data_IF_801468558009
#
_entry.id   IF_801468558009
#
_cell.length_a   1.000
_cell.length_b   1.000
_cell.length_c   1.000
_cell.angle_alpha   90.00
_cell.angle_beta   90.00
_cell.angle_gamma   90.00
#
_symmetry.space_group_name_H-M   'P 1'
#
loop_
_entity.id
_entity.type
_entity.pdbx_description
1 polymer ?
#
# COMPACT_ATOMS: atom_id res chain seq x y z
N UNK A 1 2.57 30.72 -8.35
CA UNK A 1 2.66 31.35 -9.80
C UNK A 1 0.80 31.27 -10.21
N UNK A 2 0.37 32.17 -10.54
CA UNK A 2 -1.36 32.15 -11.00
C UNK A 2 -1.56 30.70 -11.83
N UNK A 3 -2.82 30.25 -11.62
CA UNK A 3 -3.01 29.14 -12.32
C UNK A 3 -3.44 29.40 -13.94
N UNK A 4 -2.80 29.27 -14.94
CA UNK A 4 -3.29 29.29 -16.38
C UNK A 4 -4.58 28.45 -16.82
N UNK A 5 -5.55 28.72 -16.23
CA UNK A 5 -6.83 28.08 -16.48
C UNK A 5 -7.24 28.84 -17.99
N UNK A 6 -7.04 27.76 -18.78
CA UNK A 6 -7.14 27.84 -19.91
C UNK A 6 -8.06 26.35 -20.38
N UNK A 7 -9.39 26.62 -19.59
CA UNK A 7 -10.75 25.46 -20.15
C UNK A 7 -10.56 24.14 -19.98
N UNK A 8 -9.18 23.82 -19.69
CA UNK A 8 -8.76 22.12 -20.22
C UNK A 8 -8.65 21.45 -18.76
N UNK A 9 -9.55 20.50 -18.63
CA UNK A 9 -9.83 19.66 -17.40
C UNK A 9 -8.65 19.23 -16.81
N UNK A 10 -8.24 19.48 -15.69
CA UNK A 10 -7.08 19.01 -14.73
C UNK A 10 -6.37 17.45 -14.83
N UNK A 11 -5.13 17.79 -14.79
CA UNK A 11 -3.88 16.38 -15.60
C UNK A 11 -4.66 15.42 -14.53
N UNK A 12 -4.58 14.01 -14.68
CA UNK A 12 -5.08 13.32 -14.17
C UNK A 12 -3.90 11.80 -13.42
N UNK A 13 -3.63 12.41 -12.14
CA UNK A 13 -1.87 11.36 -11.79
C UNK A 13 -2.71 10.25 -11.01
N UNK A 14 -1.91 9.18 -11.59
CA UNK A 14 -2.82 8.02 -10.69
C UNK A 14 -1.40 7.14 -10.20
N UNK A 15 -1.84 6.72 -9.05
CA UNK A 15 -0.32 6.12 -7.79
C UNK A 15 -0.87 4.83 -7.72
N UNK A 16 0.45 3.90 -8.02
CA UNK A 16 -0.04 2.54 -7.60
C UNK A 16 0.67 2.07 -6.88
N UNK A 17 -0.01 1.81 -5.76
CA UNK A 17 0.71 1.19 -4.57
C UNK A 17 0.99 2.50 -3.40
N UNK A 18 0.37 1.92 -2.25
CA UNK A 18 0.42 3.16 -1.29
C UNK A 18 1.49 2.73 -0.43
N UNK A 19 2.65 2.23 -0.49
CA UNK A 19 4.03 2.13 0.70
C UNK A 19 4.54 3.25 0.54
N UNK A 20 5.86 3.52 0.98
CA UNK A 20 6.90 4.10 1.30
C UNK A 20 6.64 5.31 -0.37
N UNK A 21 7.39 4.52 -0.86
CA UNK A 21 7.34 5.69 -2.33
C UNK A 21 5.84 6.23 -2.65
N UNK A 22 4.92 5.10 -2.41
CA UNK A 22 3.43 5.95 -3.48
C UNK A 22 2.91 6.75 -2.43
N UNK A 23 2.42 6.38 -1.12
CA UNK A 23 2.56 7.03 0.27
C UNK A 23 3.49 8.81 0.06
N UNK A 24 4.47 8.78 -0.07
CA UNK A 24 5.54 10.34 0.19
C UNK A 24 5.05 10.62 -1.45
N UNK A 25 4.96 10.44 -2.27
CA UNK A 25 4.78 10.82 -3.63
C UNK A 25 3.49 11.53 -3.72
N UNK A 26 2.50 10.92 -3.13
CA UNK A 26 1.02 12.00 -3.27
C UNK A 26 0.96 12.87 -2.22
N UNK A 27 2.16 12.80 -0.79
CA UNK A 27 2.02 13.99 0.23
C UNK A 27 3.05 14.83 0.04
N UNK A 28 3.82 14.48 -1.24
CA UNK A 28 4.35 15.84 -1.74
C UNK A 28 3.94 16.34 -3.31
N UNK A 29 3.12 15.66 -3.77
CA UNK A 29 1.97 16.29 -4.29
C UNK A 29 0.92 17.34 -4.03
N UNK A 30 0.15 16.85 -2.68
CA UNK A 30 -0.68 17.75 -1.61
C UNK A 30 0.22 19.03 -1.58
N UNK A 31 1.74 18.86 -1.65
CA UNK A 31 2.42 20.35 -0.81
C UNK A 31 2.82 20.68 -1.98
N UNK A 32 2.51 20.62 -3.24
CA UNK A 32 3.30 21.42 -4.50
C UNK A 32 2.32 21.70 -5.27
N UNK A 33 1.11 21.13 -5.45
CA UNK A 33 0.10 21.15 -6.20
C UNK A 33 -0.65 22.43 -5.29
N UNK A 34 -1.08 23.06 -6.64
CA UNK A 34 -2.12 24.10 -5.81
C UNK A 34 -3.64 23.73 -6.29
N UNK A 35 -4.42 24.18 -5.57
CA UNK A 35 -6.48 23.92 -5.74
C UNK A 35 -6.12 23.48 -7.62
N UNK A 36 -6.99 22.16 -7.81
CA UNK A 36 -7.18 22.01 -9.47
C UNK A 36 -6.29 22.14 -10.10
N UNK A 37 -5.00 22.12 -9.78
CA UNK A 37 -3.97 21.56 -10.91
C UNK A 37 -3.52 20.12 -11.33
N UNK A 38 -4.46 19.15 -10.16
CA UNK A 38 -3.87 18.08 -11.02
C UNK A 38 -4.97 17.49 -9.96
N UNK A 39 -5.66 15.91 -10.27
CA UNK A 39 -6.15 15.13 -9.62
C UNK A 39 -5.12 13.79 -9.47
N UNK A 40 -4.88 13.98 -8.32
CA UNK A 40 -4.15 12.57 -8.00
C UNK A 40 -5.13 11.70 -7.36
N UNK A 41 -5.30 10.65 -7.62
CA UNK A 41 -5.70 9.36 -6.96
C UNK A 41 -4.17 8.43 -6.51
N UNK A 42 -4.16 7.59 -4.99
CA UNK A 42 -3.70 6.59 -4.83
C UNK A 42 -4.30 5.02 -4.79
N UNK A 43 -3.70 4.11 -5.67
CA UNK A 43 -4.42 3.19 -5.05
C UNK A 43 -3.95 1.93 -4.48
N UNK A 44 -4.33 1.53 -3.48
CA UNK A 44 -3.58 0.31 -2.83
C UNK A 44 -4.81 -0.64 -2.29
N UNK A 45 -4.51 -1.91 -2.10
CA UNK A 45 -5.28 -2.83 -1.04
C UNK A 45 -5.58 -2.19 0.36
N UNK A 46 -4.46 -1.93 0.54
CA UNK A 46 -4.74 -1.26 2.26
C UNK A 46 -4.81 0.24 2.13
N UNK A 47 -5.84 0.44 3.34
CA UNK A 47 -5.60 2.31 3.73
C UNK A 47 -5.12 2.58 4.37
N UNK A 48 -3.61 2.23 4.15
CA UNK A 48 -2.72 2.16 5.38
C UNK A 48 -0.85 1.88 4.99
N UNK A 49 -0.24 2.83 5.41
CA UNK A 49 1.21 2.55 5.21
C UNK A 49 2.01 1.59 6.16
N UNK A 50 2.30 0.83 6.29
CA UNK A 50 3.05 0.14 7.15
C UNK A 50 4.79 0.62 7.89
N UNK A 51 4.82 0.71 8.85
CA UNK A 51 6.12 0.91 9.17
C UNK A 51 6.87 -0.55 9.45
N UNK A 52 7.42 -0.91 8.75
CA UNK A 52 8.21 -2.32 8.03
C UNK A 52 8.82 -2.29 9.41
N UNK A 53 10.26 -1.49 9.86
CA UNK A 53 11.25 -1.63 10.31
C UNK A 53 11.30 -1.85 11.73
N UNK A 54 9.83 -1.89 12.26
CA UNK A 54 8.90 -1.84 13.38
C UNK A 54 8.68 -3.30 13.57
N UNK A 55 8.32 -4.03 12.39
CA UNK A 55 7.47 -5.48 12.64
C UNK A 55 8.37 -6.60 13.30
N UNK A 56 9.43 -6.30 14.14
CA UNK A 56 10.19 -7.11 14.77
C UNK A 56 10.00 -6.88 15.79
N UNK A 57 9.64 -5.68 16.56
CA UNK A 57 8.97 -5.22 17.74
C UNK A 57 7.55 -5.56 18.15
N UNK A 58 7.04 -5.90 16.74
CA UNK A 58 5.24 -6.63 16.94
C UNK A 58 5.54 -7.59 16.99
N UNK A 59 6.49 -8.48 16.74
CA UNK A 59 6.63 -10.32 16.60
C UNK A 59 7.02 -10.04 18.19
N UNK A 60 8.40 -9.36 18.61
CA UNK A 60 8.46 -9.35 20.24
C UNK A 60 7.56 -8.61 21.26
N UNK A 61 6.31 -8.46 20.95
CA UNK A 61 4.97 -7.68 21.84
C UNK A 61 5.66 -6.31 22.10
N UNK A 62 6.65 -5.60 21.82
CA UNK A 62 6.87 -4.50 22.31
C UNK A 62 5.99 -3.49 21.82
N UNK A 63 5.78 -3.67 20.41
CA UNK A 63 4.94 -2.28 19.88
C UNK A 63 3.36 -3.46 19.76
N UNK A 64 2.58 -2.83 19.82
CA UNK A 64 1.06 -3.54 19.43
C UNK A 64 0.87 -2.92 17.37
N UNK A 65 0.30 -3.32 16.60
CA UNK A 65 0.44 -3.64 15.23
C UNK A 65 -0.43 -2.29 14.94
N UNK A 66 -1.24 -1.51 15.58
CA UNK A 66 -1.67 -0.53 15.17
C UNK A 66 -0.88 0.96 15.51
N UNK A 67 0.30 0.76 15.74
CA UNK A 67 0.94 1.82 16.42
C UNK A 67 2.26 1.70 14.86
N UNK A 68 2.31 0.74 13.96
CA UNK A 68 3.41 0.46 12.92
C UNK A 68 2.80 0.56 11.53
N UNK A 69 1.24 1.37 11.82
CA UNK A 69 0.52 1.77 10.46
C UNK A 69 0.30 3.46 10.56
N UNK A 70 0.31 4.07 9.39
CA UNK A 70 -0.30 5.05 8.72
C UNK A 70 -1.36 5.65 8.35
N UNK A 71 -2.26 5.53 8.71
CA UNK A 71 -3.63 5.81 7.51
C UNK A 71 -3.47 6.79 6.12
N UNK A 72 -3.88 6.37 5.37
CA UNK A 72 -3.32 7.52 3.74
C UNK A 72 -5.00 8.33 4.16
N UNK A 73 -5.88 7.97 4.43
CA UNK A 73 -6.62 9.39 4.80
C UNK A 73 -6.65 10.82 5.56
N UNK A 74 -6.10 9.48 6.65
CA UNK A 74 -5.57 11.09 7.90
C UNK A 74 -4.75 11.94 7.41
N UNK A 75 -3.35 11.67 6.26
CA UNK A 75 -2.64 12.30 6.23
C UNK A 75 -2.81 12.78 4.71
N UNK A 76 -3.13 12.40 3.92
CA UNK A 76 -3.69 12.42 2.50
C UNK A 76 -5.05 13.05 1.96
N UNK A 77 -5.08 14.41 2.23
CA UNK A 77 -6.75 14.73 2.51
C UNK A 77 -7.18 15.40 0.72
N UNK A 78 -6.02 15.77 0.13
CA UNK A 78 -6.32 16.30 -1.08
C UNK A 78 -6.67 14.99 -2.50
N UNK A 79 -5.80 13.93 -1.81
CA UNK A 79 -6.06 12.33 -2.65
C UNK A 79 -6.75 11.48 -2.79
N UNK A 80 -7.50 11.31 -3.94
CA UNK A 80 -8.16 10.28 -4.00
C UNK A 80 -7.92 8.94 -3.28
N UNK A 81 -8.06 8.50 -2.31
CA UNK A 81 -7.45 7.19 -2.18
C UNK A 81 -8.72 6.01 -2.19
N UNK A 82 -8.58 4.81 -3.07
CA UNK A 82 -9.14 4.03 -3.37
C UNK A 82 -8.24 2.79 -2.84
N UNK A 83 -8.96 1.99 -2.62
CA UNK A 83 -8.84 0.86 -1.28
C UNK A 83 -9.16 -0.30 -2.17
N UNK A 84 -8.21 -0.74 -3.40
CA UNK A 84 -8.33 -1.49 -4.22
C UNK A 84 -6.44 -1.90 -5.22
N UNK A 85 -6.98 -2.51 -5.80
CA UNK A 85 -5.84 -3.10 -6.76
C UNK A 85 -5.95 -3.17 -8.24
N UNK A 86 -4.72 -2.71 -8.47
CA UNK A 86 -4.38 -2.28 -10.15
C UNK A 86 -3.93 -3.41 -10.56
N UNK A 87 -4.64 -4.00 -11.55
CA UNK A 87 -4.37 -5.44 -12.34
C UNK A 87 -4.02 -5.02 -14.04
N UNK A 88 -4.66 -4.19 -14.27
CA UNK A 88 -3.74 -4.28 -15.68
C UNK A 88 -3.65 -2.60 -15.84
N UNK A 89 -2.63 -2.24 -16.94
CA UNK A 89 -2.30 -1.04 -17.16
C UNK A 89 -1.95 -1.28 -18.63
N UNK A 90 -3.26 -0.24 -19.09
CA UNK A 90 -3.00 -0.30 -20.46
C UNK A 90 -1.98 1.14 -20.99
N UNK A 91 -1.19 1.59 -20.97
CA UNK A 91 -0.54 2.91 -21.06
C UNK A 91 -0.53 3.12 -22.32
N UNK A 92 -1.09 2.64 -23.56
CA UNK A 92 -1.29 3.34 -24.76
C UNK A 92 -2.60 4.02 -25.02
N UNK A 93 -3.45 3.45 -23.76
CA UNK A 93 -4.50 4.21 -24.10
C UNK A 93 -4.75 4.91 -22.92
N UNK A 94 -3.65 5.03 -21.85
CA UNK A 94 -4.04 5.55 -20.31
C UNK A 94 -5.12 5.06 -19.53
N UNK A 95 -5.30 3.76 -19.41
CA UNK A 95 -6.23 3.49 -18.49
C UNK A 95 -5.22 2.22 -18.04
N UNK A 96 -6.15 2.14 -16.50
CA UNK A 96 -5.26 1.22 -15.62
C UNK A 96 -7.04 0.68 -14.78
N UNK A 97 -6.95 -0.83 -15.10
CA UNK A 97 -8.10 -1.66 -14.58
C UNK A 97 -7.73 -1.51 -12.71
N UNK A 98 -9.34 -1.35 -12.38
CA UNK A 98 -8.99 -1.37 -10.66
C UNK A 98 -10.29 -2.51 -10.34
N UNK A 99 -9.54 -3.34 -9.48
CA UNK A 99 -10.35 -3.94 -8.55
C UNK A 99 -10.73 -3.49 -7.20
N UNK A 100 -11.96 -3.69 -6.75
CA UNK A 100 -12.33 -3.25 -5.45
C UNK A 100 -12.84 -4.32 -4.61
N UNK A 101 -12.95 -4.83 -3.73
CA UNK A 101 -14.14 -5.54 -2.83
C UNK A 101 -15.75 -5.31 -2.71
N UNK A 102 -15.87 -6.46 -3.51
CA UNK A 102 -17.35 -6.64 -3.83
C UNK A 102 -18.01 -4.73 -4.52
N UNK A 103 -17.38 -4.92 -5.45
CA UNK A 103 -17.71 -3.71 -6.87
C UNK A 103 -16.86 -4.50 -8.14
N UNK A 104 -17.87 -4.35 -9.35
CA UNK A 104 -16.96 -5.02 -10.67
C UNK A 104 -16.19 -4.07 -10.84
N UNK A 105 -14.57 -4.38 -11.67
CA UNK A 105 -13.94 -4.36 -11.94
C UNK A 105 -13.89 -3.08 -12.60
N UNK A 106 -13.12 -1.79 -13.03
CA UNK A 106 -13.77 -0.98 -13.80
C UNK A 106 -12.17 -0.39 -13.92
N UNK A 107 -12.30 0.41 -15.45
CA UNK A 107 -11.37 1.42 -15.51
C UNK A 107 -11.20 2.78 -15.38
N UNK A 108 -9.76 2.94 -14.67
CA UNK A 108 -9.44 4.83 -14.51
C UNK A 108 -8.32 4.84 -15.37
N UNK A 109 -8.62 6.16 -16.21
CA UNK A 109 -8.44 7.05 -16.91
C UNK A 109 -6.94 7.45 -16.51
N UNK A 110 -6.26 8.20 -16.82
CA UNK A 110 -4.61 9.10 -16.32
C UNK A 110 -3.89 9.47 -17.59
N UNK A 111 -3.76 10.97 -16.80
CA UNK A 111 -2.09 11.54 -18.27
C UNK A 111 -0.86 10.93 -17.32
N UNK A 112 -0.79 10.82 -15.98
CA UNK A 112 0.75 10.08 -15.46
C UNK A 112 0.42 9.27 -14.77
N UNK A 113 1.35 7.93 -14.40
CA UNK A 113 0.90 7.40 -13.48
C UNK A 113 2.33 7.07 -13.18
N UNK A 114 2.49 6.86 -11.78
CA UNK A 114 3.55 6.49 -11.27
C UNK A 114 2.87 4.52 -10.33
N UNK A 115 4.18 4.16 -10.84
CA UNK A 115 3.94 2.54 -10.35
C UNK A 115 5.36 2.70 -9.33
N UNK A 116 3.92 2.27 -7.83
CA UNK A 116 5.27 1.97 -6.59
C UNK A 116 4.49 1.14 -5.72
N UNK A 117 4.27 -0.55 -6.89
CA UNK A 117 3.68 -1.31 -6.11
C UNK A 117 4.72 -2.47 -5.27
N UNK A 118 5.79 -1.94 -4.58
CA UNK A 118 6.59 -3.18 -3.96
C UNK A 118 7.09 -3.97 -4.64
N UNK A 119 7.21 -4.86 -3.31
CA UNK A 119 7.44 -6.17 -3.64
C UNK A 119 6.87 -7.28 -2.38
N UNK A 120 6.55 -8.75 -3.01
CA UNK A 120 6.75 -10.08 -1.93
C UNK A 120 7.52 -10.13 -1.45
N UNK A 121 7.57 -11.09 -0.12
CA UNK A 121 8.69 -11.94 0.28
C UNK A 121 8.53 -12.87 -1.00
N UNK A 122 9.81 -13.61 -1.26
CA UNK A 122 10.31 -14.72 -2.15
C UNK A 122 11.25 -15.59 -1.50
N UNK A 123 10.18 -17.14 -1.50
CA UNK A 123 10.88 -18.24 -1.11
C UNK A 123 11.89 -18.62 -2.17
N UNK A 124 12.66 -18.96 -1.61
CA UNK A 124 13.98 -19.86 -2.45
C UNK A 124 13.49 -21.25 -2.66
N UNK A 125 13.65 -22.12 -3.56
CA UNK A 125 13.45 -23.41 -4.22
C UNK A 125 14.32 -24.25 -3.37
N UNK A 126 14.34 -24.33 -1.74
CA UNK A 126 14.86 -25.05 -0.74
C UNK A 126 13.76 -26.04 -0.38
N UNK A 127 13.58 -27.53 -0.21
CA UNK A 127 12.66 -28.17 0.75
C UNK A 127 13.03 -27.72 1.74
N UNK A 128 11.28 -27.87 2.34
CA UNK A 128 10.30 -27.36 3.53
C UNK A 128 10.47 -25.86 3.62
N UNK A 129 11.08 -25.08 2.94
CA UNK A 129 11.09 -23.62 2.93
C UNK A 129 9.72 -23.26 2.34
N UNK A 130 9.55 -23.48 1.20
CA UNK A 130 7.95 -22.76 1.25
C UNK A 130 6.80 -23.39 2.31
N UNK A 131 6.96 -24.21 3.31
CA UNK A 131 5.95 -24.83 3.91
C UNK A 131 6.12 -24.50 5.41
N UNK A 132 7.52 -24.15 5.30
CA UNK A 132 7.70 -23.71 6.60
C UNK A 132 7.81 -22.73 7.44
N UNK A 133 8.51 -21.50 6.28
CA UNK A 133 8.89 -20.08 6.60
C UNK A 133 7.94 -19.03 6.63
N UNK A 134 7.94 -18.15 7.89
CA UNK A 134 6.61 -17.30 7.80
C UNK A 134 7.37 -15.87 7.11
N UNK A 135 6.89 -15.10 5.98
CA UNK A 135 7.55 -13.66 5.87
C UNK A 135 7.30 -12.51 7.41
N UNK A 136 8.44 -11.51 6.73
CA UNK A 136 8.22 -10.82 7.78
C UNK A 136 7.81 -9.29 6.86
N UNK A 137 7.19 -8.76 6.35
CA UNK A 137 6.99 -7.88 5.49
C UNK A 137 5.53 -7.63 5.87
N UNK A 138 4.54 -7.89 6.30
CA UNK A 138 2.75 -7.39 6.67
C UNK A 138 3.05 -7.34 8.26
N UNK A 139 1.72 -7.05 8.40
CA UNK A 139 1.10 -7.07 9.86
C UNK A 139 0.98 -8.43 10.33
N UNK A 140 0.09 -8.86 9.36
CA UNK A 140 -0.23 -10.27 9.61
C UNK A 140 1.34 -11.11 9.95
N UNK A 141 1.79 -10.98 8.99
CA UNK A 141 2.87 -12.37 9.14
C UNK A 141 3.67 -11.70 10.68
N UNK A 142 3.72 -10.60 11.12
CA UNK A 142 4.33 -10.65 12.21
C UNK A 142 3.20 -10.71 13.15
N UNK A 143 2.17 -11.04 13.20
CA UNK A 143 1.45 -11.19 14.31
C UNK A 143 1.08 -12.90 14.69
N UNK A 144 1.24 -13.37 13.04
CA UNK A 144 1.10 -14.63 13.25
C UNK A 144 2.46 -15.68 13.55
N UNK A 145 3.67 -14.75 12.97
CA UNK A 145 5.32 -15.62 13.78
C UNK A 145 4.90 -15.42 15.18
N UNK A 146 4.41 -14.10 16.23
CA UNK A 146 4.20 -14.29 17.43
C UNK A 146 3.88 -14.86 17.67
N UNK A 147 2.40 -15.42 17.64
CA UNK A 147 1.28 -16.26 18.13
C UNK A 147 2.05 -17.84 17.95
N UNK A 148 2.35 -17.94 16.74
CA UNK A 148 3.06 -18.97 16.72
C UNK A 148 4.51 -19.27 17.50
N UNK A 149 5.24 -18.47 18.29
CA UNK A 149 6.24 -18.63 19.00
C UNK A 149 5.91 -18.85 20.54
N UNK A 150 4.62 -17.89 20.96
CA UNK A 150 4.31 -17.99 22.07
C UNK A 150 3.53 -19.47 22.14
N UNK A 151 2.35 -19.92 21.21
CA UNK A 151 1.61 -21.32 21.52
C UNK A 151 2.72 -22.09 21.72
N UNK A 152 4.32 -22.48 20.74
CA UNK A 152 4.57 -23.56 21.12
C UNK A 152 5.62 -23.24 22.25
N UNK A 153 5.98 -22.28 22.31
CA UNK A 153 6.41 -22.15 24.24
C UNK A 153 5.14 -22.78 25.36
N UNK A 154 3.93 -22.11 25.07
CA UNK A 154 3.10 -22.85 25.59
C UNK A 154 3.01 -24.39 25.77
N UNK A 155 3.35 -24.86 25.14
CA UNK A 155 2.99 -26.39 24.44
C UNK A 155 4.18 -26.97 25.43
N UNK A 156 5.81 -26.58 24.83
CA UNK A 156 6.24 -27.04 25.80
C UNK A 156 7.11 -26.94 27.11
N UNK A 157 6.64 -26.23 27.61
CA UNK A 157 5.94 -25.75 29.05
C UNK A 157 5.43 -26.68 29.47
N UNK A 158 4.65 -27.27 29.11
CA UNK A 158 3.07 -28.24 29.59
C UNK A 158 3.51 -29.82 28.98
N UNK A 159 4.97 -30.17 28.76
CA UNK A 159 5.36 -31.48 28.75
C UNK A 159 6.54 -31.72 29.13
#
# INVERSE_FOLDING_TARGET
>A
MPANNNGAAAPKILIVGGGYAGFYTAFKLEKLLGKGEAEVTLVDPLPYLTYQPFLPEVVAGSIEARHVVTSHRRHLRNTNIVAGKVTNVDHKKKTATIEVAGLKPYKQQYDQIVVTAGAVSRTFPIPGVADNAIGLKTIEEAVEIRNRIITNLDKAANL
#
